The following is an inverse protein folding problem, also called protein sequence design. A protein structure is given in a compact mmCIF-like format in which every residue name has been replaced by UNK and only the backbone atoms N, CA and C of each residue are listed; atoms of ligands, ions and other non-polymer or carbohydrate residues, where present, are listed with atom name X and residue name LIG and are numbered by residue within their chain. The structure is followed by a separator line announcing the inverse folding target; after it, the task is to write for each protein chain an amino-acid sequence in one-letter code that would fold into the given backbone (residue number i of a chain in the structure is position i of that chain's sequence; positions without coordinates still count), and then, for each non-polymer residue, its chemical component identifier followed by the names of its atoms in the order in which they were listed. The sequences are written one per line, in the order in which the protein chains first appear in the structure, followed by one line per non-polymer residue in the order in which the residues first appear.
data_IF_323797606284
#
_entry.id   IF_323797606284
#
_cell.length_a   1.000
_cell.length_b   1.000
_cell.length_c   1.000
_cell.angle_alpha   90.00
_cell.angle_beta   90.00
_cell.angle_gamma   90.00
#
_symmetry.space_group_name_H-M   'P 1'
#
loop_
_entity.id
_entity.type
_entity.pdbx_description
1 polymer ?
#
# COMPACT_ATOMS: atom_id res chain seq x y z
N UNK A 1 16.44 48.09 47.02
CA UNK A 1 14.97 47.44 46.76
C UNK A 1 15.31 47.32 45.50
N UNK A 2 15.57 46.37 45.31
CA UNK A 2 15.10 45.86 43.51
C UNK A 2 13.70 45.69 42.98
N UNK A 3 13.85 46.70 41.94
CA UNK A 3 12.41 47.26 41.75
C UNK A 3 11.85 46.08 41.30
N UNK A 4 10.95 44.95 42.07
CA UNK A 4 10.04 43.97 42.13
C UNK A 4 9.32 43.82 40.52
N UNK A 5 8.88 44.51 39.90
CA UNK A 5 8.14 45.15 38.54
C UNK A 5 8.94 44.46 37.70
N UNK A 6 10.09 45.10 37.62
CA UNK A 6 11.07 44.64 36.28
C UNK A 6 11.87 43.37 36.32
N UNK A 7 11.93 42.55 37.73
CA UNK A 7 12.08 41.23 38.20
C UNK A 7 10.50 40.31 37.32
N UNK A 8 9.51 41.14 37.79
CA UNK A 8 8.07 40.01 37.03
C UNK A 8 8.14 39.96 35.65
N UNK A 9 8.65 41.28 34.86
CA UNK A 9 8.28 41.76 33.33
C UNK A 9 9.23 40.28 32.81
N UNK A 10 10.69 40.34 33.24
CA UNK A 10 11.55 39.23 33.13
C UNK A 10 11.18 37.55 32.98
N UNK A 11 10.58 37.30 34.41
CA UNK A 11 10.14 35.97 34.02
C UNK A 11 9.00 35.57 33.69
N UNK A 12 7.68 36.79 33.63
CA UNK A 12 6.80 36.27 32.17
C UNK A 12 7.55 36.13 31.39
N UNK A 13 8.53 36.71 30.69
CA UNK A 13 9.39 37.06 28.97
C UNK A 13 9.84 35.79 29.06
N UNK A 14 10.30 35.15 30.19
CA UNK A 14 11.13 33.65 30.08
C UNK A 14 10.22 32.78 29.47
N UNK A 15 8.95 32.80 30.31
CA UNK A 15 7.86 31.54 30.13
C UNK A 15 7.21 31.80 29.16
N UNK A 16 6.85 32.94 28.86
CA UNK A 16 6.54 33.26 27.42
C UNK A 16 6.94 32.56 26.28
N UNK A 17 8.57 33.09 26.44
CA UNK A 17 9.08 32.34 24.95
C UNK A 17 9.38 30.59 25.77
N UNK A 18 9.37 30.01 26.80
CA UNK A 18 9.39 28.53 26.87
C UNK A 18 8.36 28.03 26.27
N UNK A 19 6.69 28.76 26.39
CA UNK A 19 5.60 28.69 25.67
C UNK A 19 5.29 28.59 23.86
N UNK A 20 6.24 29.65 23.58
CA UNK A 20 6.05 29.74 22.02
C UNK A 20 7.27 28.70 21.58
N UNK A 21 8.43 28.40 22.40
CA UNK A 21 9.46 27.27 21.99
C UNK A 21 8.79 25.42 22.34
N UNK A 22 7.78 25.57 23.10
CA UNK A 22 7.54 24.37 22.94
C UNK A 22 6.26 24.22 21.90
N UNK A 23 5.79 25.10 21.61
CA UNK A 23 4.57 25.16 20.87
C UNK A 23 5.11 24.89 18.96
N UNK A 24 6.15 25.49 18.99
CA UNK A 24 6.98 25.57 17.76
C UNK A 24 7.99 23.88 18.07
N UNK A 25 8.14 23.40 18.83
CA UNK A 25 8.80 22.04 18.91
C UNK A 25 7.66 20.74 18.48
N UNK A 26 6.72 20.95 18.78
CA UNK A 26 5.47 20.52 18.46
C UNK A 26 4.85 20.16 17.20
N UNK A 27 5.02 21.57 16.23
CA UNK A 27 5.72 21.84 15.13
C UNK A 27 6.45 21.22 14.17
N UNK A 28 7.41 20.57 14.68
CA UNK A 28 8.33 19.65 13.91
C UNK A 28 7.62 18.04 13.16
N UNK A 29 7.19 18.82 12.08
CA UNK A 29 6.52 17.62 11.37
C UNK A 29 7.87 16.81 11.13
N UNK A 30 7.63 15.20 11.93
CA UNK A 30 8.95 14.37 11.88
C UNK A 30 8.62 14.38 10.10
N UNK A 31 10.02 14.49 9.18
CA UNK A 31 10.60 14.29 8.33
C UNK A 31 10.28 12.77 8.13
N UNK A 32 8.61 12.51 8.01
CA UNK A 32 8.13 10.96 7.59
C UNK A 32 9.65 10.86 6.13
N UNK A 33 9.88 9.63 6.06
CA UNK A 33 10.96 8.74 5.27
C UNK A 33 9.79 8.77 4.21
N UNK A 34 10.08 9.13 3.06
CA UNK A 34 9.54 8.88 1.67
C UNK A 34 8.79 7.25 1.96
N UNK A 35 7.70 7.15 2.38
CA UNK A 35 7.26 5.76 2.35
C UNK A 35 7.23 5.38 1.02
N UNK A 36 7.93 4.21 1.07
CA UNK A 36 8.29 3.75 -0.52
C UNK A 36 6.86 2.50 -0.67
N UNK A 37 5.71 2.88 -1.84
CA UNK A 37 4.75 2.29 -1.71
C UNK A 37 4.55 1.00 -2.03
N UNK A 38 6.15 0.59 -2.70
CA UNK A 38 6.09 -0.99 -3.15
C UNK A 38 7.08 -1.61 -2.07
N UNK A 39 6.05 -2.14 -0.73
CA UNK A 39 7.12 -2.99 0.12
C UNK A 39 7.45 -4.37 -0.32
N UNK A 40 8.64 -4.96 0.18
CA UNK A 40 8.58 -6.34 -0.08
C UNK A 40 7.21 -7.28 0.63
N UNK A 41 7.14 -8.79 0.60
CA UNK A 41 6.15 -9.70 1.21
C UNK A 41 6.68 -10.49 0.94
N UNK A 42 7.25 -10.80 2.59
CA UNK A 42 8.08 -11.96 2.74
C UNK A 42 7.26 -13.19 2.55
N UNK A 43 7.90 -14.38 2.31
CA UNK A 43 7.19 -15.37 2.32
C UNK A 43 6.73 -15.87 3.81
N UNK A 44 7.18 -15.98 4.79
CA UNK A 44 7.25 -16.19 5.92
C UNK A 44 6.01 -15.49 6.83
N UNK A 45 5.38 -14.06 6.27
CA UNK A 45 4.73 -13.37 6.79
C UNK A 45 3.26 -13.34 6.05
N UNK A 46 3.36 -14.87 4.98
CA UNK A 46 2.07 -15.01 4.52
C UNK A 46 0.94 -16.08 5.32
N UNK A 47 0.14 -15.67 5.50
CA UNK A 47 -0.96 -16.97 5.87
C UNK A 47 -1.63 -17.30 4.85
N UNK A 48 -2.41 -16.67 3.57
CA UNK A 48 -2.86 -17.02 2.47
C UNK A 48 -2.77 -16.01 1.34
N UNK A 49 -3.38 -16.88 0.44
CA UNK A 49 -3.35 -16.35 -0.76
C UNK A 49 -4.95 -17.11 -1.47
N UNK A 50 -5.23 -15.89 -2.27
CA UNK A 50 -6.44 -16.54 -2.87
C UNK A 50 -6.93 -15.33 -4.19
N UNK A 51 -7.02 -16.30 -5.24
CA UNK A 51 -7.02 -15.98 -6.31
C UNK A 51 -8.76 -15.85 -6.75
N UNK A 52 -9.11 -14.85 -7.52
CA UNK A 52 -10.37 -14.48 -7.81
C UNK A 52 -10.33 -14.74 -9.65
N UNK A 53 -10.83 -14.89 -10.48
CA UNK A 53 -11.39 -14.67 -11.50
C UNK A 53 -12.90 -14.51 -11.96
N UNK A 54 -13.21 -13.55 -12.59
CA UNK A 54 -14.48 -13.22 -13.40
C UNK A 54 -14.56 -13.89 -14.53
N UNK A 55 -15.97 -14.27 -14.63
CA UNK A 55 -16.56 -15.12 -16.12
C UNK A 55 -17.94 -14.31 -16.42
N UNK A 56 -18.29 -14.47 -17.72
CA UNK A 56 -19.69 -13.99 -17.60
C UNK A 56 -20.45 -15.26 -17.87
N UNK A 57 -21.69 -15.81 -17.42
CA UNK A 57 -22.41 -16.43 -16.80
C UNK A 57 -24.02 -15.74 -17.81
N UNK A 58 -24.35 -16.42 -18.64
CA UNK A 58 -25.23 -15.40 -19.69
C UNK A 58 -25.25 -14.09 -19.56
N UNK A 59 -26.20 -13.44 -18.66
CA UNK A 59 -26.30 -11.99 -18.79
C UNK A 59 -25.72 -11.30 -17.53
N UNK A 60 -25.18 -12.17 -16.88
CA UNK A 60 -24.11 -11.62 -15.39
C UNK A 60 -22.91 -11.82 -15.69
N UNK A 61 -22.27 -10.71 -14.87
CA UNK A 61 -20.99 -11.76 -14.13
C UNK A 61 -20.35 -12.20 -12.98
N UNK A 62 -19.84 -13.53 -13.06
CA UNK A 62 -19.30 -14.40 -11.94
C UNK A 62 -18.57 -14.28 -11.72
N UNK A 63 -18.39 -14.65 -10.17
CA UNK A 63 -16.20 -14.59 -9.82
C UNK A 63 -16.24 -16.58 -9.35
N UNK A 64 -15.23 -16.78 -9.84
CA UNK A 64 -14.89 -17.96 -9.60
C UNK A 64 -13.47 -18.19 -8.77
N UNK A 65 -13.35 -18.84 -7.59
CA UNK A 65 -12.19 -19.45 -7.28
C UNK A 65 -11.18 -19.91 -7.74
N UNK A 66 -10.35 -19.62 -7.61
CA UNK A 66 -9.10 -20.28 -8.68
C UNK A 66 -7.98 -20.84 -7.44
N UNK A 67 -8.02 -22.35 -7.54
CA UNK A 67 -6.64 -23.12 -6.41
C UNK A 67 -5.34 -22.67 -6.77
N UNK A 68 -4.37 -22.05 -6.37
CA UNK A 68 -3.04 -21.46 -6.36
C UNK A 68 -2.37 -22.66 -6.04
N UNK A 69 -1.14 -23.44 -6.59
CA UNK A 69 -0.34 -24.17 -5.93
C UNK A 69 1.31 -23.49 -4.93
N UNK A 70 1.48 -23.92 -4.20
CA UNK A 70 2.84 -23.61 -3.76
C UNK A 70 3.75 -22.76 -4.63
N UNK A 71 3.81 -23.52 -5.70
CA UNK A 71 4.81 -23.29 -6.74
C UNK A 71 4.65 -21.76 -7.02
N UNK A 72 3.15 -21.43 -8.12
CA UNK A 72 2.53 -20.28 -8.06
C UNK A 72 2.61 -19.20 -6.88
N UNK A 73 2.25 -19.70 -5.99
CA UNK A 73 2.38 -18.74 -4.95
C UNK A 73 3.74 -18.19 -4.64
N UNK A 74 4.46 -18.35 -4.55
CA UNK A 74 6.23 -17.95 -4.49
C UNK A 74 6.58 -17.70 -6.05
N UNK A 75 6.38 -18.04 -7.44
CA UNK A 75 6.22 -17.21 -8.59
C UNK A 75 5.89 -16.12 -8.41
N UNK A 76 3.97 -15.77 -7.63
CA UNK A 76 3.50 -14.23 -7.15
C UNK A 76 4.32 -13.64 -6.98
N UNK A 77 5.12 -13.74 -5.52
CA UNK A 77 5.34 -13.73 -4.87
C UNK A 77 7.13 -12.82 -5.45
N UNK A 78 7.75 -13.45 -5.77
CA UNK A 78 8.84 -13.38 -6.86
C UNK A 78 8.71 -12.14 -7.79
N UNK A 79 7.62 -12.65 -8.29
CA UNK A 79 7.45 -11.31 -9.57
C UNK A 79 6.82 -10.28 -9.02
N UNK A 80 5.90 -9.56 -7.38
CA UNK A 80 5.99 -8.89 -7.54
C UNK A 80 7.08 -8.33 -6.42
N UNK A 81 7.93 -8.95 -5.46
CA UNK A 81 9.12 -8.41 -5.05
C UNK A 81 10.22 -7.60 -6.12
N UNK A 82 9.98 -8.44 -6.98
CA UNK A 82 11.09 -7.72 -8.57
C UNK A 82 10.79 -6.73 -9.04
N UNK A 83 9.77 -5.92 -9.39
CA UNK A 83 9.27 -4.94 -9.84
C UNK A 83 10.11 -3.43 -9.19
N UNK A 84 10.72 -3.00 -10.53
CA UNK A 84 11.25 -1.83 -9.79
C UNK A 84 10.94 -0.67 -9.66
N UNK A 85 11.26 0.22 -8.29
CA UNK A 85 10.64 1.34 -8.65
C UNK A 85 10.46 2.42 -9.71
N UNK A 86 10.50 2.34 -10.70
CA UNK A 86 10.56 3.32 -12.05
C UNK A 86 9.47 2.82 -12.60
N UNK A 87 8.99 1.67 -12.73
CA UNK A 87 7.65 0.72 -13.19
C UNK A 87 6.62 0.64 -11.89
N UNK A 88 6.47 1.72 -10.85
CA UNK A 88 5.70 2.17 -10.08
C UNK A 88 4.91 2.89 -10.11
N UNK A 89 3.55 3.32 -10.58
CA UNK A 89 2.92 4.29 -10.24
C UNK A 89 1.69 4.78 -9.35
N UNK A 90 2.13 5.54 -8.32
CA UNK A 90 0.76 5.77 -7.42
C UNK A 90 -0.06 6.66 -7.30
N UNK A 91 -1.34 6.36 -7.44
CA UNK A 91 -2.61 6.49 -7.76
C UNK A 91 -3.72 6.76 -6.64
N UNK A 92 -4.40 8.15 -6.86
CA UNK A 92 -5.07 7.77 -5.35
C UNK A 92 -6.49 7.16 -5.78
N UNK A 93 -7.06 6.97 -7.02
CA UNK A 93 -7.91 5.71 -7.48
C UNK A 93 -7.73 5.77 -8.58
N UNK A 94 -8.32 4.26 -8.94
CA UNK A 94 -8.70 3.44 -10.42
C UNK A 94 -9.86 3.11 -10.34
N UNK A 95 -10.37 3.53 -11.95
CA UNK A 95 -11.38 2.91 -12.14
C UNK A 95 -11.44 1.95 -13.80
N UNK A 96 -11.23 0.31 -13.11
CA UNK A 96 -11.11 -0.46 -14.31
C UNK A 96 -12.17 -1.50 -13.91
N UNK A 97 -12.71 -1.80 -15.12
CA UNK A 97 -13.60 -3.25 -15.25
C UNK A 97 -12.83 -4.70 -14.72
N UNK A 98 -12.45 -4.63 -13.33
CA UNK A 98 -11.33 -5.37 -13.05
C UNK A 98 -11.72 -7.04 -13.31
N UNK A 99 -10.99 -8.12 -13.61
CA UNK A 99 -11.36 -9.48 -14.49
C UNK A 99 -10.79 -10.39 -13.58
N UNK A 100 -9.56 -10.71 -12.75
CA UNK A 100 -9.22 -10.88 -11.71
C UNK A 100 -8.83 -10.50 -10.94
N UNK A 101 -8.32 -11.35 -9.34
CA UNK A 101 -7.52 -10.82 -8.44
C UNK A 101 -6.62 -11.86 -7.35
N UNK A 102 -5.86 -11.31 -7.45
CA UNK A 102 -5.41 -11.70 -6.13
C UNK A 102 -5.09 -11.67 -4.86
N UNK A 103 -5.33 -12.07 -3.40
CA UNK A 103 -5.78 -11.57 -2.47
C UNK A 103 -4.56 -12.26 -1.31
N UNK A 104 -3.36 -11.65 -1.29
CA UNK A 104 -2.34 -12.10 0.15
C UNK A 104 -2.83 -11.48 1.20
N UNK A 105 -3.01 -12.44 2.29
CA UNK A 105 -3.51 -12.37 3.90
C UNK A 105 -2.13 -12.35 4.49
N UNK A 106 -1.89 -11.56 5.51
CA UNK A 106 -0.92 -11.24 5.73
C UNK A 106 -0.90 -11.58 7.41
N UNK A 107 0.39 -12.33 8.61
CA UNK A 107 0.17 -12.71 9.52
C UNK A 107 -0.39 -10.85 10.08
N UNK A 108 -0.02 -9.96 10.17
CA UNK A 108 -0.66 -8.74 10.62
C UNK A 108 -1.80 -8.21 10.57
N UNK A 109 -2.81 -9.82 9.89
CA UNK A 109 -4.16 -9.55 9.70
C UNK A 109 -3.96 -7.86 8.41
N UNK A 110 -3.26 -7.26 8.01
CA UNK A 110 -3.56 -6.29 6.86
C UNK A 110 -3.26 -7.45 5.22
N UNK A 111 -4.02 -7.12 4.78
CA UNK A 111 -4.19 -7.58 2.99
C UNK A 111 -3.83 -6.87 1.46
N UNK A 112 -2.95 -7.34 0.84
CA UNK A 112 -2.59 -7.29 -0.27
C UNK A 112 -3.48 -7.56 -1.44
N UNK A 113 -4.12 -6.24 -2.19
CA UNK A 113 -4.70 -7.18 -3.31
C UNK A 113 -3.82 -6.79 -4.07
N UNK A 114 -3.96 -7.85 -5.26
CA UNK A 114 -3.17 -7.30 -6.92
C UNK A 114 -4.45 -8.05 -7.69
N UNK A 115 -5.17 -6.82 -8.88
CA UNK A 115 -6.26 -6.76 -9.55
C UNK A 115 -5.95 -6.29 -11.12
N UNK A 116 -6.45 -7.23 -11.78
CA UNK A 116 -6.14 -7.08 -13.31
C UNK A 116 -7.55 -6.74 -14.26
N UNK A 117 -7.13 -5.72 -15.21
CA UNK A 117 -8.22 -5.38 -16.15
C UNK A 117 -7.63 -5.81 -17.55
N UNK A 118 -6.94 -6.72 -17.55
CA UNK A 118 -6.70 -7.00 -19.11
C UNK A 118 -5.59 -6.00 -19.58
N UNK A 119 -4.87 -5.20 -19.07
CA UNK A 119 -4.30 -4.19 -19.44
C UNK A 119 -3.22 -3.69 -18.21
N UNK A 120 -3.67 -3.62 -16.86
CA UNK A 120 -2.59 -3.04 -16.44
C UNK A 120 -3.07 -3.73 -14.63
N UNK A 121 -1.60 -4.06 -13.78
CA UNK A 121 -2.09 -4.67 -12.85
C UNK A 121 -2.09 -3.60 -11.60
N UNK A 122 -2.94 -3.90 -11.03
CA UNK A 122 -3.58 -2.55 -10.03
C UNK A 122 -3.56 -3.14 -8.49
N UNK A 123 -2.12 -2.37 -7.70
CA UNK A 123 -2.22 -3.33 -5.82
C UNK A 123 -2.68 -2.19 -5.15
N UNK A 124 -3.58 -2.95 -4.09
CA UNK A 124 -3.96 -2.17 -3.30
C UNK A 124 -3.35 -2.71 -1.96
N UNK A 125 -2.80 -2.16 -0.84
CA UNK A 125 -2.15 -2.97 0.80
C UNK A 125 -2.85 -1.34 1.16
N UNK A 126 -2.54 -2.19 2.48
CA UNK A 126 -2.88 -1.37 4.01
C UNK A 126 -1.75 -1.58 4.76
N UNK A 127 -0.70 -2.14 4.56
CA UNK A 127 0.67 -2.41 5.81
C UNK A 127 1.35 -1.58 5.94
N UNK A 128 1.67 -0.41 4.61
CA UNK A 128 2.60 0.26 4.50
C UNK A 128 2.13 1.36 5.34
N UNK A 129 1.49 2.46 5.24
CA UNK A 129 0.80 3.73 5.81
C UNK A 129 0.53 3.16 7.12
N UNK A 130 0.37 3.98 7.89
CA UNK A 130 0.28 4.43 9.51
C UNK A 130 -1.58 4.71 9.43
N UNK A 131 -2.31 4.06 10.49
CA UNK A 131 -3.35 4.41 10.35
C UNK A 131 -4.46 3.27 9.36
N UNK A 132 -4.01 2.10 8.90
CA UNK A 132 -5.14 1.79 7.94
C UNK A 132 -5.07 2.22 5.95
N UNK A 133 -3.94 3.29 6.21
CA UNK A 133 -4.52 4.30 5.15
C UNK A 133 -4.15 3.14 3.53
N UNK A 134 -5.04 3.53 2.91
CA UNK A 134 -4.37 2.32 1.98
C UNK A 134 -3.35 3.08 0.86
N UNK A 135 -2.60 1.87 0.29
CA UNK A 135 -1.94 2.85 -0.97
C UNK A 135 -1.84 1.95 -1.92
N UNK A 136 -2.51 2.89 -3.01
CA UNK A 136 -2.76 2.07 -4.55
C UNK A 136 -1.91 2.63 -5.35
N UNK A 137 -1.07 1.21 -6.38
CA UNK A 137 -0.44 2.02 -7.31
C UNK A 137 -0.80 1.16 -8.42
N UNK A 138 -0.17 1.07 -9.68
CA UNK A 138 0.20 0.22 -10.85
C UNK A 138 1.38 -0.14 -11.01
N UNK A 139 1.33 -1.59 -11.68
CA UNK A 139 2.89 -2.14 -11.73
C UNK A 139 2.53 -2.26 -13.03
N UNK A 140 3.47 -1.32 -14.07
CA UNK A 140 3.74 -1.88 -15.54
C UNK A 140 4.94 -2.52 -15.46
N UNK A 141 4.32 -3.32 -16.89
CA UNK A 141 5.55 -4.46 -17.42
C UNK A 141 5.28 -5.98 -16.36
N UNK A 142 4.95 -5.82 -15.35
CA UNK A 142 5.39 -7.01 -14.65
C UNK A 142 4.61 -8.16 -15.32
N UNK A 143 5.30 -9.46 -15.21
CA UNK A 143 5.29 -11.20 -15.44
C UNK A 143 3.78 -11.21 -14.74
N UNK A 144 3.27 -10.69 -13.56
CA UNK A 144 2.21 -11.18 -13.25
C UNK A 144 0.99 -10.35 -14.19
N UNK A 145 0.97 -9.41 -15.83
CA UNK A 145 0.07 -9.94 -16.50
C UNK A 145 -0.08 -10.78 -17.07
N UNK A 146 0.83 -11.45 -17.79
CA UNK A 146 1.26 -12.59 -18.22
C UNK A 146 0.45 -13.82 -17.43
N UNK A 147 0.92 -14.09 -16.37
CA UNK A 147 0.67 -15.14 -15.44
C UNK A 147 -1.60 -14.83 -15.24
N UNK A 148 -1.76 -13.64 -15.40
CA UNK A 148 -3.17 -13.52 -15.13
C UNK A 148 -3.95 -14.13 -16.69
N UNK A 149 -3.20 -13.62 -17.74
CA UNK A 149 -3.05 -13.46 -19.33
C UNK A 149 -3.64 -15.40 -18.89
N UNK A 150 -2.44 -15.82 -18.97
CA UNK A 150 -2.83 -17.39 -18.75
C UNK A 150 -3.54 -17.90 -17.86
N UNK A 151 -3.59 -17.86 -17.15
CA UNK A 151 -4.51 -17.92 -16.11
C UNK A 151 -6.07 -18.06 -16.42
N UNK A 152 -6.29 -17.06 -17.37
CA UNK A 152 -7.95 -16.83 -17.78
C UNK A 152 -7.80 -17.65 -19.03
N UNK A 153 -6.68 -18.44 -19.59
CA UNK A 153 -6.53 -18.87 -21.09
C UNK A 153 -6.77 -17.65 -22.11
N UNK A 154 -6.35 -16.72 -21.54
CA UNK A 154 -6.11 -15.80 -22.74
C UNK A 154 -5.10 -15.67 -23.69
N UNK A 155 -4.55 -15.72 -24.54
CA UNK A 155 -3.11 -15.92 -25.96
C UNK A 155 -3.36 -14.81 -26.18
N UNK A 156 -2.03 -13.85 -25.87
CA UNK A 156 -2.25 -12.39 -26.68
C UNK A 156 -1.96 -13.16 -28.20
#
# INVERSE_FOLDING_TARGET
MVNNKKSLAIIFGIVLLGLVLLFLYDREESIEEPVIPHKEIASNEVVNVKMTIGFQDGPTWKWKNVTLSELEVNEILSWFNSVPENEITEVENYTSALVAGIGIELKSNYEIRIQYDQKNVYVTRNDVKSGNALTKYILNGSELNDFFDKKMNRSK
#
